data_IF_652894835270
#
_entry.id   IF_652894835270
#
_cell.length_a   1.000
_cell.length_b   1.000
_cell.length_c   1.000
_cell.angle_alpha   90.00
_cell.angle_beta   90.00
_cell.angle_gamma   90.00
#
_symmetry.space_group_name_H-M   'P 1'
#
loop_
_entity.id
_entity.type
_entity.pdbx_description
1 polymer ?
#
# COMPACT_ATOMS: atom_id res chain seq x y z
N UNK A 1 4.76 -9.07 5.17
CA UNK A 1 4.68 -9.30 6.08
C UNK A 1 4.04 -8.34 7.21
N UNK A 2 3.13 -8.01 8.11
CA UNK A 2 1.89 -7.06 8.38
C UNK A 2 3.17 -6.66 10.07
N UNK A 3 2.78 -4.94 9.57
CA UNK A 3 3.82 -4.49 11.04
C UNK A 3 2.51 -4.63 12.07
N UNK A 4 3.51 -4.69 13.17
CA UNK A 4 2.55 -4.75 14.59
C UNK A 4 1.22 -4.07 14.79
N UNK A 5 0.36 -4.90 15.67
CA UNK A 5 -0.77 -3.89 15.50
C UNK A 5 -0.56 -2.22 16.53
N UNK A 6 -1.05 -1.18 16.34
CA UNK A 6 -0.94 -0.02 17.57
C UNK A 6 -1.05 -0.53 18.48
N UNK A 7 -0.87 -0.66 20.07
CA UNK A 7 -0.89 -0.86 20.89
C UNK A 7 -2.01 0.17 21.86
N UNK A 8 -2.33 1.32 21.39
CA UNK A 8 -2.71 2.89 21.76
C UNK A 8 -3.26 2.71 20.27
N UNK A 9 -4.72 3.20 20.07
CA UNK A 9 -5.21 3.73 19.20
C UNK A 9 -6.34 4.44 19.56
N UNK A 10 -6.74 6.03 19.76
CA UNK A 10 -7.21 6.82 19.72
C UNK A 10 -7.49 8.29 18.86
N UNK A 11 -8.44 9.18 18.84
CA UNK A 11 -8.90 10.41 18.29
C UNK A 11 -9.06 10.21 16.75
N UNK A 12 -8.86 8.86 16.26
CA UNK A 12 -9.03 8.72 15.25
C UNK A 12 -10.04 7.54 14.18
N UNK A 13 -11.19 7.12 15.33
CA UNK A 13 -12.36 6.30 15.14
C UNK A 13 -12.84 6.28 13.93
N UNK A 14 -13.05 7.51 14.03
CA UNK A 14 -14.38 8.49 12.92
C UNK A 14 -13.70 7.98 11.36
N UNK A 15 -12.18 8.59 11.28
CA UNK A 15 -11.73 8.30 9.78
C UNK A 15 -11.44 6.81 9.49
N UNK A 16 -11.21 5.87 11.07
CA UNK A 16 -11.06 4.62 10.45
C UNK A 16 -12.40 3.73 9.86
N UNK A 17 -13.95 4.45 10.71
CA UNK A 17 -14.93 4.01 10.10
C UNK A 17 -15.60 4.69 8.98
N UNK A 18 -15.26 5.87 8.27
CA UNK A 18 -15.06 6.36 7.28
C UNK A 18 -14.46 5.12 5.92
N UNK A 19 -12.68 5.37 6.17
CA UNK A 19 -12.32 4.14 5.34
C UNK A 19 -12.85 3.02 5.20
N UNK A 20 -12.97 2.62 6.48
CA UNK A 20 -14.01 0.74 6.29
C UNK A 20 -15.13 0.97 5.55
N UNK A 21 -15.80 2.06 5.35
CA UNK A 21 -17.26 2.21 4.43
C UNK A 21 -16.51 1.88 3.47
N UNK A 22 -15.77 3.03 3.09
CA UNK A 22 -15.31 2.66 1.65
C UNK A 22 -14.79 1.08 1.04
N UNK A 23 -13.86 0.98 2.02
CA UNK A 23 -14.07 -1.21 1.40
C UNK A 23 -15.33 -1.81 1.16
N UNK A 24 -16.89 -1.02 1.52
CA UNK A 24 -17.81 -1.76 1.00
C UNK A 24 -17.87 -2.21 -0.46
N UNK A 25 -17.12 -0.80 -1.17
CA UNK A 25 -16.98 -0.81 -2.50
C UNK A 25 -16.25 -1.74 -3.06
N UNK A 26 -15.65 -1.77 -4.73
CA UNK A 26 -15.04 -2.74 -5.16
C UNK A 26 -13.82 -1.90 -5.25
N UNK A 27 -12.62 -2.46 -4.69
CA UNK A 27 -11.35 -1.93 -4.64
C UNK A 27 -10.82 -0.43 -4.75
N UNK A 28 -11.55 0.20 -3.18
CA UNK A 28 -10.87 1.44 -3.09
C UNK A 28 -9.83 1.99 -3.02
N UNK A 29 -9.37 2.89 -3.88
CA UNK A 29 -8.14 3.50 -3.41
C UNK A 29 -8.23 5.00 -2.88
N UNK A 30 -7.10 4.99 -1.94
CA UNK A 30 -7.27 5.43 -0.43
C UNK A 30 -6.62 6.35 -0.34
N UNK A 31 -5.53 7.59 -0.41
CA UNK A 31 -4.86 8.57 0.19
C UNK A 31 -5.17 9.09 1.71
N UNK A 32 -4.38 8.46 2.50
CA UNK A 32 -4.26 9.39 3.84
C UNK A 32 -3.62 9.90 3.91
N UNK A 33 -4.31 11.58 4.25
CA UNK A 33 -3.07 12.77 4.00
C UNK A 33 -3.61 13.78 5.53
N UNK A 34 -2.42 14.34 5.69
CA UNK A 34 -2.84 15.25 7.20
C UNK A 34 -1.32 14.97 7.89
N UNK A 35 -1.48 15.05 9.37
CA UNK A 35 -0.26 15.59 10.34
C UNK A 35 -0.11 14.28 10.89
N UNK A 36 -0.01 13.78 12.11
CA UNK A 36 0.71 13.06 13.08
C UNK A 36 -0.55 11.96 13.02
N UNK A 37 0.19 10.35 13.15
CA UNK A 37 -1.12 9.39 13.47
C UNK A 37 -1.65 8.73 12.15
N UNK A 38 -0.81 8.70 10.81
CA UNK A 38 -1.54 8.01 9.05
C UNK A 38 -0.91 7.05 9.58
N UNK A 39 0.70 6.58 9.59
CA UNK A 39 0.84 4.95 9.71
C UNK A 39 -0.03 4.04 10.53
N UNK A 40 -0.35 4.72 11.74
CA UNK A 40 -1.15 4.39 13.13
C UNK A 40 -2.43 3.83 12.34
N UNK A 41 -3.07 4.72 11.73
CA UNK A 41 -4.65 4.78 11.17
C UNK A 41 -4.24 3.48 9.84
N UNK A 42 -3.17 3.86 9.32
CA UNK A 42 -3.15 3.10 8.11
C UNK A 42 -2.97 1.31 8.74
N UNK A 43 -2.31 1.17 9.55
CA UNK A 43 -1.93 -0.07 10.67
C UNK A 43 -3.32 -0.51 10.94
N UNK A 44 -4.23 -0.10 11.88
CA UNK A 44 -5.47 0.18 12.61
C UNK A 44 -6.62 -0.58 11.47
N UNK A 45 -6.67 -0.07 10.09
CA UNK A 45 -7.07 -0.76 9.08
C UNK A 45 -6.65 -1.94 8.70
N UNK A 46 -5.70 -2.00 9.09
CA UNK A 46 -4.67 -3.49 7.87
C UNK A 46 -5.39 -4.63 9.10
N UNK A 47 -5.66 -4.24 10.27
CA UNK A 47 -5.53 -4.77 11.51
C UNK A 47 -7.18 -5.44 11.74
N UNK A 48 -7.71 -4.77 11.32
CA UNK A 48 -9.73 -4.45 11.54
C UNK A 48 -9.84 -6.04 11.14
N UNK A 49 -10.84 -6.42 11.62
CA UNK A 49 -11.61 -7.85 11.92
C UNK A 49 -11.97 -7.73 10.11
N UNK A 50 -13.19 -7.22 10.04
CA UNK A 50 -13.38 -7.20 8.64
C UNK A 50 -12.29 -7.45 7.41
N UNK A 51 -11.22 -6.08 7.44
CA UNK A 51 -10.15 -6.47 6.65
C UNK A 51 -9.35 -7.52 6.53
N UNK A 52 -9.47 -8.10 7.93
CA UNK A 52 -8.42 -9.89 8.08
C UNK A 52 -9.43 -10.82 7.49
N UNK A 53 -10.95 -10.40 7.38
CA UNK A 53 -11.68 -11.75 7.15
C UNK A 53 -11.37 -11.73 5.57
N UNK A 54 -11.66 -10.33 4.95
CA UNK A 54 -11.70 -10.23 3.28
C UNK A 54 -10.57 -10.38 2.79
N UNK A 55 -9.31 -9.86 2.91
CA UNK A 55 -8.20 -10.11 2.62
C UNK A 55 -7.27 -11.06 3.56
N UNK A 56 -7.01 -12.00 4.18
CA UNK A 56 -6.65 -12.53 5.11
C UNK A 56 -5.36 -12.45 5.19
N UNK A 57 -4.43 -13.05 4.51
CA UNK A 57 -2.41 -13.16 4.52
C UNK A 57 -2.58 -12.27 3.49
N UNK A 58 -3.21 -11.94 2.22
CA UNK A 58 -2.80 -11.22 1.78
C UNK A 58 -3.38 -9.69 1.50
N UNK A 59 -2.73 -9.00 2.80
CA UNK A 59 -2.19 -7.51 3.14
C UNK A 59 -0.73 -7.87 2.94
N UNK A 60 -0.68 -6.44 3.06
CA UNK A 60 1.16 -5.90 2.70
C UNK A 60 1.04 -4.47 2.98
N UNK A 61 1.74 -3.94 3.86
CA UNK A 61 2.63 -2.63 4.64
C UNK A 61 3.41 -2.59 3.72
N UNK A 62 3.67 -1.90 3.02
CA UNK A 62 5.47 -1.05 2.58
C UNK A 62 5.69 0.29 2.81
N UNK A 63 6.97 0.17 3.76
CA UNK A 63 7.35 1.09 4.72
C UNK A 63 8.30 2.11 3.56
N UNK A 64 8.20 3.02 2.24
CA UNK A 64 8.20 3.34 1.69
C UNK A 64 9.90 4.46 1.68
N UNK A 65 9.91 4.75 2.96
CA UNK A 65 10.64 5.69 3.68
C UNK A 65 12.59 5.32 3.54
N UNK A 66 12.69 4.26 2.89
CA UNK A 66 13.64 3.63 2.46
C UNK A 66 13.92 3.95 1.17
N UNK A 67 12.94 3.99 0.03
CA UNK A 67 13.21 4.38 -1.40
C UNK A 67 13.30 5.68 -1.91
N UNK A 68 14.29 5.88 -2.35
CA UNK A 68 13.92 7.19 -2.69
C UNK A 68 13.81 7.57 -4.40
N UNK A 69 13.82 6.73 -4.85
CA UNK A 69 13.70 6.27 -6.39
C UNK A 69 12.87 4.91 -6.63
N UNK A 70 12.21 5.41 -7.98
CA UNK A 70 11.34 4.19 -8.34
C UNK A 70 11.70 3.03 -8.57
N UNK A 71 13.11 2.63 -8.85
CA UNK A 71 13.69 1.73 -9.07
C UNK A 71 13.99 1.01 -7.34
N UNK A 72 14.58 1.88 -6.35
CA UNK A 72 14.35 1.56 -5.31
C UNK A 72 13.18 0.67 -4.67
N UNK A 73 11.97 1.18 -4.74
CA UNK A 73 10.87 1.21 -4.83
C UNK A 73 9.84 0.15 -5.32
N UNK A 74 10.30 -0.32 -6.83
CA UNK A 74 10.29 -1.54 -7.33
C UNK A 74 10.60 -2.69 -6.52
N UNK A 75 12.25 -2.33 -6.03
CA UNK A 75 13.04 -3.49 -5.51
C UNK A 75 12.11 -3.27 -3.92
N UNK A 76 12.35 -2.44 -3.63
CA UNK A 76 11.44 -2.58 -1.77
C UNK A 76 9.95 -3.78 -2.24
N UNK A 77 9.46 -3.26 -3.09
CA UNK A 77 8.28 -3.79 -3.46
C UNK A 77 8.44 -5.72 -3.58
N UNK A 78 9.15 -5.52 -4.74
CA UNK A 78 9.52 -7.08 -5.11
C UNK A 78 9.88 -7.94 -3.47
N UNK A 79 10.69 -7.48 -2.74
CA UNK A 79 11.20 -8.10 -1.28
C UNK A 79 10.25 -8.49 -1.06
N UNK A 80 9.23 -7.79 -0.35
CA UNK A 80 8.03 -8.04 -0.05
C UNK A 80 7.32 -8.70 -0.56
N UNK A 81 7.34 -8.92 -1.89
CA UNK A 81 6.29 -10.33 -2.63
C UNK A 81 7.47 -11.54 -2.87
N UNK A 82 8.46 -11.24 -2.11
CA UNK A 82 9.32 -12.59 -2.49
C UNK A 82 9.67 -12.61 -3.68
N UNK A 83 9.71 -11.65 -4.59
CA UNK A 83 10.11 -11.79 -6.14
C UNK A 83 11.66 -11.64 -6.59
N UNK A 84 12.17 -12.30 -7.49
CA UNK A 84 13.49 -11.90 -8.07
C UNK A 84 13.42 -11.62 -9.32
N UNK A 85 13.91 -10.05 -9.40
CA UNK A 85 13.82 -9.53 -10.60
C UNK A 85 14.15 -9.53 -11.68
N UNK A 86 13.37 -9.43 -12.80
CA UNK A 86 14.03 -9.76 -13.91
C UNK A 86 14.33 -8.36 -14.63
N UNK A 87 14.15 -8.85 -16.38
CA UNK A 87 14.10 -7.65 -17.10
C UNK A 87 13.23 -6.09 -16.99
N UNK A 88 11.79 -6.88 -17.03
CA UNK A 88 11.18 -6.21 -16.31
C UNK A 88 10.24 -5.91 -14.88
N UNK A 89 11.15 -5.44 -14.35
CA UNK A 89 10.55 -5.43 -13.05
C UNK A 89 9.11 -5.04 -12.80
N UNK A 90 8.44 -3.88 -13.21
CA UNK A 90 7.62 -3.60 -12.67
C UNK A 90 6.51 -4.38 -13.00
N UNK A 91 6.47 -5.02 -14.26
CA UNK A 91 5.43 -5.64 -15.22
C UNK A 91 5.67 -6.82 -14.38
N UNK A 92 6.11 -7.63 -13.62
CA UNK A 92 6.64 -8.77 -12.72
C UNK A 92 5.96 -8.37 -11.37
N UNK A 93 5.85 -7.36 -11.20
CA UNK A 93 4.84 -6.86 -9.73
C UNK A 93 3.63 -6.74 -10.38
N UNK A 94 3.19 -5.85 -11.51
CA UNK A 94 1.89 -5.95 -11.98
C UNK A 94 1.08 -7.31 -12.01
N UNK A 95 1.89 -8.26 -12.95
CA UNK A 95 1.40 -9.36 -13.30
C UNK A 95 1.57 -10.80 -11.81
N UNK A 96 2.23 -10.29 -10.99
CA UNK A 96 1.90 -11.18 -9.37
C UNK A 96 0.33 -10.19 -9.14
N UNK A 97 0.65 -9.31 -8.76
CA UNK A 97 -1.02 -8.67 -8.45
C UNK A 97 -1.98 -9.34 -9.02
N UNK A 98 -1.87 -9.52 -10.76
CA UNK A 98 -3.22 -9.55 -11.50
C UNK A 98 -3.74 -10.84 -11.83
N UNK A 99 -2.86 -11.83 -11.16
CA UNK A 99 -3.00 -13.24 -11.05
C UNK A 99 -3.26 -13.86 -9.75
N UNK A 100 -2.83 -12.88 -8.74
CA UNK A 100 -2.58 -13.01 -7.31
C UNK A 100 -4.68 -13.13 -6.70
N UNK A 101 -4.62 -13.69 -5.48
CA UNK A 101 -6.14 -12.83 -4.83
C UNK A 101 -5.91 -11.59 -4.91
N UNK A 102 -7.37 -10.97 -4.16
CA UNK A 102 -7.10 -9.47 -4.00
C UNK A 102 -6.16 -9.16 -2.88
N UNK A 103 -5.42 -8.32 -2.88
CA UNK A 103 -4.71 -7.44 -2.36
C UNK A 103 -5.09 -6.55 -1.33
N UNK A 104 -4.93 -6.19 -0.59
CA UNK A 104 -4.82 -4.99 0.38
C UNK A 104 -3.56 -4.60 0.09
N UNK A 105 -2.81 -3.46 -0.44
CA UNK A 105 -1.68 -2.59 -0.41
C UNK A 105 -1.29 -1.46 0.46
N UNK A 106 -0.50 -1.41 1.34
CA UNK A 106 -0.71 0.16 2.03
C UNK A 106 1.14 0.20 1.24
N UNK A 107 1.13 1.18 0.98
CA UNK A 107 2.27 1.95 0.97
C UNK A 107 2.64 3.36 1.81
N UNK A 108 3.65 3.75 2.75
CA UNK A 108 3.59 3.90 3.98
C UNK A 108 4.44 4.57 3.42
N UNK A 109 4.70 5.99 4.07
CA UNK A 109 5.56 7.29 3.77
C UNK A 109 5.89 7.51 1.91
N UNK A 110 4.85 7.19 1.36
CA UNK A 110 5.51 7.04 -0.37
C UNK A 110 5.82 8.46 -0.56
N UNK A 111 5.37 9.72 -0.01
CA UNK A 111 6.26 11.05 -0.47
C UNK A 111 8.07 11.01 -0.68
N UNK A 112 8.22 9.93 0.24
CA UNK A 112 10.14 10.24 0.10
C UNK A 112 10.24 9.54 -1.27
N UNK A 113 9.87 9.08 -2.19
CA UNK A 113 9.85 8.58 -3.51
C UNK A 113 9.10 9.86 -4.09
N UNK A 114 8.09 9.61 -3.85
CA UNK A 114 7.31 10.82 -4.71
C UNK A 114 7.49 11.98 -4.72
N UNK A 115 8.26 12.90 -3.76
CA UNK A 115 8.31 14.12 -4.11
C UNK A 115 9.27 14.78 -4.72
N UNK A 116 10.23 13.39 -5.06
CA UNK A 116 11.61 14.04 -6.32
C UNK A 116 10.94 14.43 -7.50
N UNK A 117 11.16 15.21 -8.26
CA UNK A 117 10.50 16.02 -8.90
C UNK A 117 11.49 14.61 -10.71
N UNK A 118 12.31 14.29 -10.14
CA UNK A 118 12.90 13.24 -10.89
C UNK A 118 12.08 11.87 -10.55
N UNK A 119 11.68 11.46 -9.97
CA UNK A 119 10.91 10.37 -9.66
C UNK A 119 9.21 10.38 -9.99
N UNK A 120 9.28 11.97 -9.22
CA UNK A 120 7.16 11.87 -9.31
C UNK A 120 6.59 11.05 -10.77
N UNK A 121 7.04 11.33 -11.82
CA UNK A 121 6.65 11.18 -13.24
C UNK A 121 6.39 9.61 -12.91
N UNK A 122 7.74 8.87 -13.03
CA UNK A 122 7.76 7.39 -13.23
C UNK A 122 7.22 6.81 -12.25
N UNK A 123 6.91 7.15 -10.97
CA UNK A 123 5.61 6.91 -9.34
C UNK A 123 4.35 7.24 -9.79
N UNK A 124 3.96 7.83 -10.25
CA UNK A 124 2.61 8.43 -10.60
C UNK A 124 1.83 7.86 -12.09
N UNK A 125 3.10 6.90 -13.15
CA UNK A 125 2.66 5.91 -14.01
C UNK A 125 2.28 4.87 -13.23
N UNK A 126 3.31 4.53 -12.56
CA UNK A 126 3.30 3.32 -11.52
C UNK A 126 1.96 3.16 -10.69
N UNK A 127 1.65 4.22 -10.13
CA UNK A 127 0.63 4.20 -9.16
C UNK A 127 -1.14 4.44 -10.19
N UNK A 128 -1.08 4.75 -11.32
CA UNK A 128 -2.33 4.48 -12.22
C UNK A 128 -2.09 2.53 -12.79
N UNK A 129 -1.11 2.79 -12.89
CA UNK A 129 -0.87 1.19 -13.13
C UNK A 129 -0.93 0.14 -11.89
N UNK A 130 -1.04 0.15 -11.12
CA UNK A 130 -1.66 -0.73 -9.76
C UNK A 130 -3.27 -0.49 -9.61
N UNK A 131 -3.67 1.08 -9.87
CA UNK A 131 -5.04 1.26 -9.94
C UNK A 131 -5.78 0.46 -11.02
N UNK A 132 -5.28 0.63 -12.23
CA UNK A 132 -6.45 -0.08 -13.30
C UNK A 132 -5.92 -1.88 -12.85
N UNK A 133 -5.27 -2.40 -12.46
CA UNK A 133 -4.81 -3.51 -12.20
C UNK A 133 -6.06 -4.56 -10.62
N UNK A 134 -6.01 -3.70 -10.18
CA UNK A 134 -6.50 -4.36 -8.99
C UNK A 134 -7.86 -4.20 -8.80
N UNK A 135 -8.65 -4.22 -9.99
CA UNK A 135 -9.92 -3.94 -9.98
C UNK A 135 -10.81 -5.39 -9.82
#
# INVERSE_FOLDING_TARGET
>A
MLPSMPQIFHGRESELSDILKMFTHNAPRIAILGAMGKSSLARAVLHHSEIGLKYRDSRMFVACDVASTMAELITLIANYLGLKLGKNPTQQIIHHFARGPPILLILDNLETAWESIESRKEIDEFLVFLADILL
#
